data_IF_655306596576
#
_entry.id   IF_655306596576
#
_cell.length_a   1.000
_cell.length_b   1.000
_cell.length_c   1.000
_cell.angle_alpha   90.00
_cell.angle_beta   90.00
_cell.angle_gamma   90.00
#
_symmetry.space_group_name_H-M   'P 1'
#
loop_
_entity.id
_entity.type
_entity.pdbx_description
1 polymer ?
#
# COMPACT_ATOMS: atom_id res chain seq x y z
N UNK A 1 12.04 4.25 67.45
CA UNK A 1 10.74 4.07 66.74
C UNK A 1 11.34 4.35 65.25
N UNK A 2 11.12 3.53 64.59
CA UNK A 2 10.62 3.67 63.32
C UNK A 2 9.58 4.41 62.58
N UNK A 3 9.62 5.54 62.11
CA UNK A 3 8.97 6.75 61.69
C UNK A 3 7.69 5.78 61.20
N UNK A 4 6.50 5.84 61.58
CA UNK A 4 5.56 5.39 60.37
C UNK A 4 5.41 6.08 59.00
N UNK A 5 5.61 7.10 59.23
CA UNK A 5 5.79 8.13 57.59
C UNK A 5 6.61 7.47 56.78
N UNK A 6 7.88 6.96 57.77
CA UNK A 6 9.04 6.28 56.62
C UNK A 6 8.98 5.07 56.22
N UNK A 7 8.04 4.63 56.99
CA UNK A 7 7.53 3.30 56.40
C UNK A 7 6.56 2.97 55.41
N UNK A 8 5.57 4.31 55.33
CA UNK A 8 4.72 4.49 54.22
C UNK A 8 5.33 5.30 52.72
N UNK A 9 5.88 5.97 53.19
CA UNK A 9 7.27 6.30 51.91
C UNK A 9 8.06 5.19 51.42
N UNK A 10 8.48 4.96 52.04
CA UNK A 10 9.24 3.00 52.09
C UNK A 10 8.48 2.79 50.82
N UNK A 11 6.70 1.85 51.65
CA UNK A 11 6.03 1.18 50.56
C UNK A 11 5.60 1.71 49.51
N UNK A 12 5.77 3.06 49.13
CA UNK A 12 5.09 4.06 48.14
C UNK A 12 6.26 4.14 46.91
N UNK A 13 7.00 4.46 47.54
CA UNK A 13 8.34 4.28 46.40
C UNK A 13 8.60 2.78 45.50
N UNK A 14 8.30 1.87 46.80
CA UNK A 14 8.59 0.70 46.23
C UNK A 14 7.66 -0.06 45.14
N UNK A 15 6.18 0.61 45.46
CA UNK A 15 5.13 0.14 45.45
C UNK A 15 4.71 0.77 43.45
N UNK A 16 5.67 2.27 43.58
CA UNK A 16 5.96 3.22 42.62
C UNK A 16 6.81 2.62 41.32
N UNK A 17 8.06 1.46 41.99
CA UNK A 17 9.06 1.27 41.37
C UNK A 17 8.63 0.14 40.55
N UNK A 18 7.81 -0.85 41.36
CA UNK A 18 6.99 -2.20 40.87
C UNK A 18 6.04 -1.50 40.00
N UNK A 19 5.21 -0.93 39.77
CA UNK A 19 4.01 -0.36 38.54
C UNK A 19 5.21 0.13 37.49
N UNK A 20 6.24 0.83 37.83
CA UNK A 20 7.13 1.16 36.93
C UNK A 20 7.55 0.07 36.32
N UNK A 21 8.10 -0.97 36.89
CA UNK A 21 8.96 -2.21 36.16
C UNK A 21 7.50 -3.25 35.37
N UNK A 22 6.59 -2.72 35.70
CA UNK A 22 5.00 -3.70 35.23
C UNK A 22 4.36 -2.72 34.51
N UNK A 23 5.22 -1.22 33.74
CA UNK A 23 4.69 -0.92 32.71
C UNK A 23 5.06 -1.93 31.50
N UNK A 24 4.00 -2.59 31.26
CA UNK A 24 4.31 -2.83 29.88
C UNK A 24 4.41 -2.14 28.68
N UNK A 25 5.07 -2.25 27.93
CA UNK A 25 5.34 -1.35 26.52
C UNK A 25 4.29 -1.78 25.50
N UNK A 26 3.10 -1.48 26.02
CA UNK A 26 2.37 -1.69 25.16
C UNK A 26 2.20 -0.88 24.20
N UNK A 27 2.70 -1.67 23.06
CA UNK A 27 3.17 -0.96 21.53
C UNK A 27 2.16 -0.49 21.09
N UNK A 28 1.46 0.53 21.06
CA UNK A 28 0.31 1.23 20.34
C UNK A 28 0.05 0.81 18.81
N UNK A 29 -0.07 -0.49 18.93
CA UNK A 29 -0.80 -1.21 17.78
C UNK A 29 -2.15 -0.69 17.15
N UNK A 30 -2.84 -0.33 18.00
CA UNK A 30 -4.47 -0.16 17.50
C UNK A 30 -4.65 1.02 16.53
N UNK A 31 -3.97 1.56 16.31
CA UNK A 31 -4.04 2.16 15.00
C UNK A 31 -4.22 1.42 13.74
N UNK A 32 -2.84 0.07 13.83
CA UNK A 32 -2.63 -0.41 12.56
C UNK A 32 -3.65 -1.57 12.75
N UNK A 33 -4.22 -2.19 13.76
CA UNK A 33 -5.68 -2.68 13.81
C UNK A 33 -6.97 -2.27 13.25
N UNK A 34 -6.84 -0.96 13.83
CA UNK A 34 -8.28 -0.50 12.77
C UNK A 34 -8.16 -0.14 11.86
N UNK A 35 -6.64 -0.03 11.32
CA UNK A 35 -6.56 0.32 9.89
C UNK A 35 -6.53 -0.91 8.65
N UNK A 36 -6.63 -2.15 9.30
CA UNK A 36 -7.14 -3.67 9.10
C UNK A 36 -8.06 -3.91 8.99
N UNK A 37 -8.88 -3.74 10.09
CA UNK A 37 -10.26 -3.64 10.15
C UNK A 37 -11.27 -2.88 9.48
N UNK A 38 -10.60 -1.78 9.02
CA UNK A 38 -11.37 -0.59 8.14
C UNK A 38 -11.60 -1.29 6.27
N UNK A 39 -10.04 -1.87 6.48
CA UNK A 39 -10.07 -2.54 5.22
C UNK A 39 -10.85 -3.61 4.88
N UNK A 40 -10.65 -4.77 5.90
CA UNK A 40 -11.63 -5.77 5.86
C UNK A 40 -12.66 -5.51 5.58
N UNK A 41 -13.34 -4.99 6.48
CA UNK A 41 -15.00 -3.65 5.84
C UNK A 41 -15.28 -3.40 4.70
N UNK A 42 -14.14 -2.93 4.17
CA UNK A 42 -14.21 -2.98 2.25
C UNK A 42 -14.68 -4.14 1.36
N UNK A 43 -13.89 -5.25 2.22
CA UNK A 43 -14.05 -6.32 1.40
C UNK A 43 -15.61 -7.04 1.25
N UNK A 44 -15.88 -7.00 0.00
CA UNK A 44 -17.65 -7.32 0.00
C UNK A 44 -17.49 -8.86 -0.32
N UNK A 45 -16.33 -9.86 -0.46
CA UNK A 45 -16.58 -11.17 -1.05
C UNK A 45 -14.98 -11.27 -0.33
N UNK A 46 -15.26 -12.50 0.14
CA UNK A 46 -14.45 -13.83 0.79
C UNK A 46 -14.72 -14.99 0.85
N UNK A 47 -14.80 -15.45 -0.49
CA UNK A 47 -15.12 -16.85 -0.71
C UNK A 47 -15.13 -18.08 0.33
N UNK A 48 -13.81 -17.82 0.57
CA UNK A 48 -12.92 -18.99 1.40
C UNK A 48 -13.16 -18.63 2.93
N UNK A 49 -13.78 -17.55 3.22
CA UNK A 49 -13.95 -17.04 4.70
C UNK A 49 -12.41 -16.59 5.37
N UNK A 50 -11.38 -16.35 4.71
CA UNK A 50 -10.40 -16.45 5.08
C UNK A 50 -9.30 -15.35 5.98
N UNK A 51 -10.40 -13.91 5.78
CA UNK A 51 -10.09 -13.11 6.30
C UNK A 51 -11.47 -12.61 7.06
N UNK A 52 -12.94 -13.25 6.52
CA UNK A 52 -14.07 -13.20 8.29
C UNK A 52 -13.92 -14.38 9.26
N UNK A 53 -12.96 -15.53 9.14
CA UNK A 53 -12.65 -16.59 10.79
C UNK A 53 -11.38 -15.93 11.03
N UNK A 54 -10.35 -15.45 10.18
CA UNK A 54 -9.19 -15.01 11.26
C UNK A 54 -8.91 -13.55 11.76
N UNK A 55 -8.90 -12.81 10.79
CA UNK A 55 -9.18 -11.28 11.73
C UNK A 55 -10.09 -10.73 12.12
N UNK A 56 -9.70 -10.85 13.45
CA UNK A 56 -10.99 -10.37 14.73
C UNK A 56 -10.08 -9.61 15.72
N UNK A 57 -10.78 -8.72 16.14
CA UNK A 57 -10.48 -7.45 17.81
C UNK A 57 -9.80 -8.69 19.11
N UNK A 58 -10.46 -9.93 18.53
CA UNK A 58 -9.74 -10.67 20.14
C UNK A 58 -8.26 -11.40 19.48
N UNK A 59 -7.58 -11.65 18.60
CA UNK A 59 -6.62 -11.68 18.30
C UNK A 59 -6.12 -10.65 17.89
N UNK A 60 -3.99 -10.58 18.16
CA UNK A 60 -3.10 -9.89 17.58
C UNK A 60 -3.01 -9.95 16.33
N UNK A 61 -2.60 -8.55 15.71
CA UNK A 61 -2.72 -8.49 14.41
C UNK A 61 -1.86 -9.27 13.25
N UNK A 62 -0.56 -9.00 14.20
CA UNK A 62 0.61 -10.30 13.69
C UNK A 62 0.43 -11.14 13.71
N UNK A 63 -1.22 -11.88 14.28
CA UNK A 63 -1.01 -13.19 13.66
C UNK A 63 -2.05 -13.45 12.63
N UNK A 64 -2.39 -12.55 12.17
CA UNK A 64 -3.50 -12.35 10.95
C UNK A 64 -2.92 -12.82 10.12
N UNK A 65 -3.61 -13.66 8.65
CA UNK A 65 -3.50 -14.21 7.75
C UNK A 65 -2.80 -12.75 6.75
N UNK A 66 -1.66 -12.97 6.24
CA UNK A 66 -0.74 -12.46 5.55
C UNK A 66 -0.53 -11.02 6.22
N UNK A 67 -1.12 -10.98 7.09
CA UNK A 67 -0.18 -9.41 8.26
C UNK A 67 1.53 -10.03 8.54
N UNK A 68 2.32 -9.01 8.20
CA UNK A 68 3.50 -9.53 9.21
C UNK A 68 3.98 -7.82 10.10
N UNK A 69 4.57 -8.24 11.11
CA UNK A 69 4.92 -6.82 11.29
C UNK A 69 6.36 -6.88 11.91
N UNK A 70 6.35 -5.87 12.07
CA UNK A 70 8.49 -5.17 12.07
C UNK A 70 8.42 -6.04 13.60
N UNK A 71 9.62 -6.34 14.07
CA UNK A 71 10.18 -7.15 15.13
C UNK A 71 10.77 -6.08 16.16
N UNK A 72 11.11 -5.24 15.99
CA UNK A 72 11.58 -4.09 16.52
C UNK A 72 10.51 -3.43 16.65
N UNK A 73 9.45 -2.87 16.28
CA UNK A 73 8.35 -1.80 16.83
C UNK A 73 7.22 -2.36 17.24
N UNK A 74 6.90 -4.01 16.56
CA UNK A 74 5.37 -4.60 16.37
C UNK A 74 4.73 -3.65 16.03
N UNK A 75 5.21 -3.07 14.44
CA UNK A 75 4.24 -2.57 14.03
C UNK A 75 3.64 -3.11 12.20
N UNK A 76 2.52 -2.85 11.55
CA UNK A 76 2.46 -3.67 10.65
C UNK A 76 3.15 -3.46 9.66
N UNK A 77 4.11 -4.26 8.78
CA UNK A 77 4.73 -4.11 8.52
C UNK A 77 4.63 -4.34 6.74
N UNK A 78 4.14 -5.16 6.46
CA UNK A 78 3.30 -6.21 5.09
C UNK A 78 1.95 -6.71 5.21
N UNK A 79 1.51 -6.58 4.16
CA UNK A 79 0.16 -7.00 4.35
C UNK A 79 0.47 -7.65 2.57
N UNK A 80 0.29 -9.30 2.60
CA UNK A 80 -0.13 -10.40 1.57
C UNK A 80 -0.83 -10.70 1.66
N UNK A 81 -1.90 -10.73 0.80
CA UNK A 81 -3.05 -11.24 0.02
C UNK A 81 -3.65 -11.86 -0.89
N UNK A 82 -2.16 -12.62 -1.67
CA UNK A 82 -1.98 -13.12 -2.93
C UNK A 82 -3.03 -13.69 -3.02
N UNK A 83 -3.97 -14.18 -4.43
CA UNK A 83 -4.41 -15.30 -5.43
C UNK A 83 -5.75 -15.90 -4.03
N UNK A 84 -6.13 -15.06 -3.26
CA UNK A 84 -7.32 -14.96 -1.85
C UNK A 84 -8.62 -14.67 -3.23
N UNK A 85 -9.06 -15.02 -4.01
CA UNK A 85 -10.13 -14.51 -4.80
C UNK A 85 -10.97 -13.78 -4.20
N UNK A 86 -10.71 -12.49 -3.33
CA UNK A 86 -11.03 -11.65 -2.43
C UNK A 86 -11.51 -10.37 -3.48
N UNK A 87 -12.96 -9.83 -3.10
CA UNK A 87 -13.36 -8.64 -4.20
C UNK A 87 -13.84 -7.68 -2.73
N UNK A 88 -13.53 -6.62 -3.28
CA UNK A 88 -13.70 -4.93 -2.26
C UNK A 88 -12.60 -3.53 -3.45
N UNK A 89 -12.78 -2.69 -2.25
CA UNK A 89 -12.01 -2.03 -2.49
C UNK A 89 -11.00 -1.83 -1.34
N UNK A 90 -9.93 -0.60 -1.89
CA UNK A 90 -8.40 -1.05 -0.48
C UNK A 90 -9.17 0.28 0.15
N UNK A 91 -8.93 0.18 1.14
CA UNK A 91 -9.71 1.49 2.22
C UNK A 91 -8.41 2.37 2.15
N UNK A 92 -8.90 3.55 2.38
CA UNK A 92 -8.00 4.96 2.62
C UNK A 92 -7.41 4.99 4.04
N UNK A 93 -7.66 3.84 5.11
CA UNK A 93 -7.18 3.96 6.23
C UNK A 93 -5.72 2.51 5.96
N UNK A 94 -5.66 2.38 5.41
CA UNK A 94 -4.23 1.66 5.19
C UNK A 94 -3.09 2.70 4.57
N UNK A 95 -3.56 4.20 4.77
CA UNK A 95 -2.36 5.10 4.44
C UNK A 95 -1.72 5.15 6.62
N UNK A 96 -2.59 5.47 7.14
CA UNK A 96 -2.43 5.23 8.53
C UNK A 96 -1.56 4.03 9.12
N UNK A 97 -0.98 3.00 8.51
CA UNK A 97 -0.11 1.86 8.61
C UNK A 97 1.75 2.70 8.35
N UNK A 98 1.88 3.66 9.20
CA UNK A 98 3.14 4.38 9.49
C UNK A 98 4.43 3.43 9.61
N UNK A 99 4.75 2.48 9.35
CA UNK A 99 5.51 1.44 9.30
C UNK A 99 5.91 0.42 7.99
N UNK A 100 4.52 0.82 7.09
CA UNK A 100 4.72 -0.41 6.05
C UNK A 100 4.99 -0.40 4.97
N UNK A 101 5.63 -1.63 4.26
CA UNK A 101 6.87 -1.52 3.66
C UNK A 101 6.36 -2.21 2.78
N UNK A 102 5.67 -2.87 2.84
CA UNK A 102 4.70 -4.23 1.48
C UNK A 102 3.38 -4.04 1.43
N UNK A 103 2.86 -3.90 0.31
CA UNK A 103 1.90 -4.05 -0.09
C UNK A 103 1.76 -4.97 -1.57
N UNK A 104 0.82 -6.67 -1.00
CA UNK A 104 0.41 -7.24 -2.23
C UNK A 104 -0.57 -7.78 -2.02
N UNK A 105 -1.61 -7.40 -2.90
CA UNK A 105 -2.84 -8.03 -3.29
C UNK A 105 -3.14 -8.79 -4.24
N UNK A 106 -1.59 -9.30 -5.18
CA UNK A 106 -1.89 -9.67 -6.63
C UNK A 106 -2.87 -10.51 -6.69
N UNK A 107 -3.53 -10.68 -7.65
CA UNK A 107 -4.56 -11.84 -7.94
C UNK A 107 -5.75 -11.70 -7.40
N UNK A 108 -6.40 -10.83 -7.04
CA UNK A 108 -8.04 -10.44 -7.03
C UNK A 108 -8.82 -9.86 -7.74
N UNK A 109 -10.00 -9.52 -7.01
CA UNK A 109 -11.06 -8.95 -8.06
C UNK A 109 -11.30 -7.63 -6.70
N UNK A 110 -10.06 -7.02 -6.45
CA UNK A 110 -10.25 -5.63 -5.92
C UNK A 110 -10.17 -4.65 -7.02
N UNK A 111 -11.19 -3.53 -7.14
CA UNK A 111 -11.61 -2.36 -7.81
C UNK A 111 -11.55 -1.06 -7.41
N UNK A 112 -12.60 -0.09 -8.35
CA UNK A 112 -12.35 1.48 -7.74
C UNK A 112 -11.25 2.08 -8.11
N UNK A 113 -11.08 3.02 -7.78
CA UNK A 113 -10.05 3.95 -8.01
C UNK A 113 -9.14 3.41 -6.32
N UNK A 114 -7.53 3.65 -6.65
CA UNK A 114 -6.34 3.51 -5.56
C UNK A 114 -6.36 4.59 -4.74
N UNK A 115 -6.55 4.37 -3.19
CA UNK A 115 -6.67 5.41 -2.66
C UNK A 115 -5.59 6.25 -2.39
N UNK A 116 -5.49 8.02 -2.32
CA UNK A 116 -4.36 8.83 -2.05
C UNK A 116 -3.59 8.55 -1.08
N UNK A 117 -4.23 8.37 -0.02
CA UNK A 117 -3.88 8.11 1.26
C UNK A 117 -2.91 7.17 1.46
N UNK A 118 -2.54 6.25 0.79
CA UNK A 118 -1.93 5.10 0.61
C UNK A 118 -0.69 5.21 -0.02
N UNK A 119 -0.42 6.46 -0.71
CA UNK A 119 1.03 7.73 -1.40
C UNK A 119 0.94 8.25 0.24
N UNK A 120 1.04 8.20 1.38
CA UNK A 120 1.38 9.03 2.32
C UNK A 120 2.68 8.05 2.98
N UNK A 121 2.37 7.14 2.82
CA UNK A 121 3.29 5.34 2.89
C UNK A 121 4.97 5.94 2.69
N UNK A 122 5.54 7.11 3.44
CA UNK A 122 7.15 7.15 3.08
C UNK A 122 7.96 6.02 3.28
N UNK A 123 7.83 4.54 4.16
CA UNK A 123 8.55 3.67 4.09
C UNK A 123 8.22 2.35 2.51
N UNK A 124 7.24 2.59 2.04
CA UNK A 124 6.50 1.73 0.99
C UNK A 124 7.35 1.39 0.01
N UNK A 125 7.97 0.05 -0.29
CA UNK A 125 9.15 -0.43 -0.98
C UNK A 125 8.36 -1.40 -2.18
N UNK A 126 7.34 -1.75 -1.36
CA UNK A 126 6.61 -2.83 -2.77
C UNK A 126 5.20 -2.38 -2.88
N UNK A 127 4.81 -1.76 -3.88
CA UNK A 127 3.28 -1.90 -4.03
C UNK A 127 2.84 -2.92 -5.41
N UNK A 128 2.35 -4.03 -5.08
CA UNK A 128 1.99 -4.67 -5.91
C UNK A 128 0.40 -5.14 -6.36
N UNK A 129 -0.28 -4.48 -6.79
CA UNK A 129 -1.83 -4.79 -7.27
C UNK A 129 -2.03 -5.41 -8.65
N UNK A 130 -1.23 -5.92 -9.10
CA UNK A 130 -1.66 -6.26 -10.86
C UNK A 130 -2.50 -7.60 -10.68
N UNK A 131 -3.11 -7.84 -11.84
CA UNK A 131 -4.29 -8.76 -12.02
C UNK A 131 -5.53 -8.28 -11.24
N UNK A 132 -6.11 -7.61 -11.04
CA UNK A 132 -7.10 -6.85 -10.19
C UNK A 132 -8.12 -5.99 -11.20
N UNK A 133 -9.19 -5.36 -10.73
CA UNK A 133 -9.58 -4.23 -11.38
C UNK A 133 -9.85 -2.70 -11.23
N UNK A 134 -8.43 -2.47 -10.85
CA UNK A 134 -8.23 -1.17 -10.48
C UNK A 134 -8.46 -0.33 -11.71
N UNK A 135 -9.51 0.97 -11.48
CA UNK A 135 -10.07 1.52 -12.80
C UNK A 135 -9.76 3.57 -12.03
N UNK A 136 -9.59 4.27 -13.12
CA UNK A 136 -9.57 5.66 -13.14
C UNK A 136 -7.97 5.75 -12.99
N UNK A 137 -7.77 7.03 -12.88
CA UNK A 137 -5.73 7.52 -13.37
C UNK A 137 -5.18 6.71 -12.13
N UNK A 138 -4.20 6.72 -12.33
CA UNK A 138 -3.02 6.23 -11.80
C UNK A 138 -2.48 7.86 -10.86
N UNK A 139 -3.00 7.35 -9.42
CA UNK A 139 -2.38 9.06 -8.86
C UNK A 139 -1.30 9.66 -9.08
N UNK A 140 -1.15 11.08 -9.14
CA UNK A 140 0.56 11.81 -9.27
C UNK A 140 0.86 11.18 -7.66
N UNK A 141 0.45 11.48 -6.95
CA UNK A 141 0.92 10.96 -5.83
C UNK A 141 1.28 10.01 -4.93
N UNK A 142 1.36 8.98 -5.87
CA UNK A 142 2.55 7.60 -6.13
C UNK A 142 3.93 8.37 -5.95
N UNK A 143 4.44 8.94 -7.18
CA UNK A 143 5.40 9.54 -7.24
C UNK A 143 6.12 10.42 -5.61
N UNK A 144 5.48 10.34 -4.83
CA UNK A 144 5.76 10.50 -3.62
C UNK A 144 6.28 9.83 -2.59
N UNK A 145 6.08 8.40 -3.26
CA UNK A 145 6.80 7.16 -2.17
C UNK A 145 8.39 6.87 -2.94
N UNK A 146 9.09 7.89 -1.77
CA UNK A 146 10.54 8.29 -1.71
C UNK A 146 11.25 7.00 -1.63
N UNK A 147 10.73 5.74 -1.31
CA UNK A 147 11.36 4.55 -1.10
C UNK A 147 11.14 3.63 -2.03
N UNK A 148 10.20 3.14 -3.17
CA UNK A 148 9.01 2.75 -3.75
C UNK A 148 10.50 2.18 -4.42
N UNK A 149 10.56 0.56 -4.50
CA UNK A 149 11.31 0.07 -5.36
C UNK A 149 11.10 -0.75 -6.76
N UNK A 150 9.04 -1.18 -6.09
CA UNK A 150 8.68 -1.88 -7.44
C UNK A 150 7.43 -1.51 -6.81
N UNK A 151 7.19 -1.19 -8.41
CA UNK A 151 5.74 -0.58 -9.09
C UNK A 151 4.83 -1.26 -9.56
N UNK A 152 3.64 -2.33 -9.52
CA UNK A 152 3.34 -3.91 -10.16
C UNK A 152 1.69 -3.06 -10.19
N UNK A 153 1.67 -2.61 -11.48
CA UNK A 153 -0.10 -2.21 -11.34
C UNK A 153 -0.53 -2.49 -12.61
N UNK A 154 0.27 -4.13 -13.13
CA UNK A 154 0.07 -4.65 -14.78
C UNK A 154 -1.26 -5.15 -14.33
N UNK A 155 -2.37 -5.87 -15.56
CA UNK A 155 -3.19 -6.60 -15.95
C UNK A 155 -4.58 -6.06 -14.58
N UNK A 156 -5.20 -4.37 -14.90
CA UNK A 156 -5.90 -3.90 -14.75
C UNK A 156 -6.61 -3.03 -15.41
N UNK A 157 -7.36 -2.27 -15.14
CA UNK A 157 -8.22 -1.14 -15.97
C UNK A 157 -8.23 0.10 -15.66
N UNK A 158 -6.62 0.69 -15.29
CA UNK A 158 -6.45 1.98 -15.12
C UNK A 158 -6.05 2.42 -16.47
N UNK A 159 -6.67 4.13 -16.81
CA UNK A 159 -7.02 4.78 -17.75
C UNK A 159 -6.11 5.98 -17.72
N UNK A 160 -6.28 7.33 -18.38
CA UNK A 160 -5.54 8.15 -18.88
C UNK A 160 -3.64 8.31 -18.61
N UNK A 161 -3.19 8.95 -18.42
CA UNK A 161 -1.74 8.59 -18.35
C UNK A 161 -0.95 8.30 -17.37
N UNK A 162 0.56 8.12 -17.40
CA UNK A 162 1.65 7.47 -16.55
C UNK A 162 1.38 9.53 -15.90
N UNK A 163 1.83 9.79 -14.68
CA UNK A 163 1.80 10.63 -14.06
C UNK A 163 3.42 11.41 -14.13
N UNK A 164 3.85 12.42 -14.54
CA UNK A 164 5.68 12.60 -14.62
C UNK A 164 6.20 12.30 -13.10
N UNK A 165 5.39 12.70 -12.23
CA UNK A 165 5.84 12.45 -10.89
C UNK A 165 6.15 11.24 -10.98
N UNK A 166 5.95 10.32 -11.34
CA UNK A 166 6.74 8.56 -11.62
C UNK A 166 8.34 8.56 -11.28
N UNK A 167 8.50 9.72 -12.60
CA UNK A 167 9.91 9.97 -12.28
C UNK A 167 10.78 10.61 -11.03
N UNK A 168 10.28 11.14 -10.06
CA UNK A 168 10.69 11.31 -8.84
C UNK A 168 11.02 9.77 -8.14
N UNK A 169 10.28 9.15 -8.52
CA UNK A 169 10.70 7.53 -7.40
C UNK A 169 12.16 6.84 -7.89
N UNK A 170 13.51 7.58 -6.91
CA UNK A 170 14.59 7.29 -7.54
C UNK A 170 15.26 6.52 -7.31
N UNK A 171 14.90 5.49 -6.35
CA UNK A 171 14.87 4.11 -5.97
C UNK A 171 14.43 3.15 -6.87
N UNK A 172 13.10 3.07 -7.98
CA UNK A 172 12.68 2.62 -8.63
C UNK A 172 13.58 1.42 -9.68
N UNK A 173 12.98 -0.19 -9.48
CA UNK A 173 13.64 -1.13 -9.89
C UNK A 173 12.81 -1.52 -11.01
N UNK A 174 11.98 -1.51 -10.39
CA UNK A 174 10.96 -2.19 -11.58
C UNK A 174 9.34 -1.40 -11.57
N UNK A 175 8.95 -1.02 -13.04
CA UNK A 175 7.30 -0.47 -13.57
C UNK A 175 7.15 -1.40 -14.15
N UNK A 176 5.92 -1.46 -13.84
CA UNK A 176 5.04 -2.92 -14.65
C UNK A 176 4.01 -1.78 -14.20
N UNK A 177 3.07 -1.87 -15.32
CA UNK A 177 1.95 -0.66 -15.99
C UNK A 177 1.18 -1.50 -17.35
N UNK A 178 1.86 -2.55 -17.44
CA UNK A 178 1.18 -3.08 -18.62
C UNK A 178 0.15 -3.55 -18.70
N UNK A 179 -1.08 -3.97 -19.68
CA UNK A 179 -2.15 -4.33 -19.67
C UNK A 179 -3.40 -3.65 -18.41
N UNK A 180 -3.07 -2.36 -19.49
CA UNK A 180 -4.14 -1.61 -19.05
C UNK A 180 -4.54 -1.20 -19.71
N UNK A 181 -5.65 0.63 -19.54
CA UNK A 181 -5.93 1.11 -21.08
C UNK A 181 -5.36 2.47 -20.56
N UNK A 182 -3.90 2.70 -20.58
CA UNK A 182 -3.48 4.14 -20.10
C UNK A 182 -3.04 4.84 -21.55
N UNK A 183 -3.33 6.13 -21.74
CA UNK A 183 -3.08 6.48 -22.67
C UNK A 183 -1.84 7.71 -23.19
N UNK A 184 -1.12 8.72 -24.28
CA UNK A 184 -1.22 9.53 -23.99
C UNK A 184 0.46 9.67 -24.10
N UNK A 185 1.15 10.57 -24.00
CA UNK A 185 3.15 10.34 -23.68
C UNK A 185 3.47 9.67 -22.56
N UNK A 186 4.46 8.56 -23.16
CA UNK A 186 5.30 7.72 -22.04
C UNK A 186 5.88 9.31 -21.43
N UNK A 187 6.06 9.63 -20.07
CA UNK A 187 7.12 10.80 -19.41
C UNK A 187 7.92 10.84 -19.43
N UNK A 188 8.68 11.77 -20.22
CA UNK A 188 10.10 11.70 -20.59
C UNK A 188 11.12 11.34 -19.33
N UNK A 189 10.45 11.99 -17.89
CA UNK A 189 11.13 11.86 -16.68
C UNK A 189 11.41 10.41 -16.03
N UNK A 190 10.57 8.99 -17.17
CA UNK A 190 11.14 8.06 -16.61
C UNK A 190 12.77 7.65 -17.67
N UNK A 191 12.97 8.40 -18.47
CA UNK A 191 14.13 8.05 -19.13
C UNK A 191 15.49 8.45 -18.26
N UNK A 192 15.19 9.32 -17.20
CA UNK A 192 16.00 9.75 -16.30
C UNK A 192 16.23 9.04 -15.17
N UNK A 193 15.54 8.06 -14.88
CA UNK A 193 15.24 6.98 -13.91
C UNK A 193 16.47 6.14 -13.39
N UNK A 194 17.74 6.42 -12.82
CA UNK A 194 18.98 5.85 -13.44
C UNK A 194 18.98 4.55 -12.18
N UNK A 195 17.62 4.56 -11.54
CA UNK A 195 17.71 3.42 -10.62
C UNK A 195 16.85 2.07 -11.54
N UNK A 196 15.70 2.53 -12.31
CA UNK A 196 15.68 1.45 -13.06
C UNK A 196 15.97 0.39 -14.34
N UNK A 197 15.63 -0.63 -13.85
CA UNK A 197 16.03 -1.69 -14.32
C UNK A 197 15.10 -2.40 -15.42
N UNK A 198 13.28 -2.26 -15.06
CA UNK A 198 12.73 -3.10 -15.64
C UNK A 198 11.69 -1.93 -15.99
N UNK A 199 11.31 -2.24 -17.45
CA UNK A 199 9.80 -1.14 -17.89
C UNK A 199 8.90 -2.05 -18.17
N UNK A 200 7.51 -2.67 -18.43
CA UNK A 200 6.72 -2.79 -18.86
C UNK A 200 5.43 -1.69 -19.08
N UNK A 201 5.21 -1.78 -20.01
CA UNK A 201 4.11 -0.67 -21.23
C UNK A 201 3.77 -1.15 -21.76
N UNK A 202 3.85 -2.64 -22.44
CA UNK A 202 3.12 -3.08 -23.46
C UNK A 202 1.43 -3.70 -23.25
N UNK A 203 0.52 -3.74 -24.43
CA UNK A 203 -0.84 -3.83 -23.88
C UNK A 203 -1.20 -2.29 -23.22
N UNK A 204 -0.97 -1.36 -23.78
CA UNK A 204 -2.17 0.39 -23.39
C UNK A 204 -1.84 0.62 -25.10
N UNK A 205 -2.49 1.96 -24.81
CA UNK A 205 -3.22 2.99 -25.88
C UNK A 205 -2.10 4.35 -25.83
N UNK A 206 -0.59 3.87 -25.32
CA UNK A 206 0.33 4.73 -25.55
C UNK A 206 0.51 5.80 -26.71
N UNK A 207 0.67 6.71 -26.99
CA UNK A 207 0.71 7.80 -28.49
C UNK A 207 2.56 8.06 -28.69
N UNK A 208 2.72 7.67 -29.45
CA UNK A 208 4.28 7.71 -30.13
C UNK A 208 4.83 9.19 -30.05
N UNK A 209 5.90 9.44 -28.85
CA UNK A 209 6.73 10.56 -28.99
C UNK A 209 7.35 10.45 -30.18
N UNK A 210 6.94 10.99 -31.06
CA UNK A 210 7.39 11.52 -32.92
C UNK A 210 6.22 12.77 -33.06
N UNK A 211 6.79 13.25 -33.29
CA UNK A 211 6.49 14.61 -34.12
C UNK A 211 6.33 14.05 -35.75
N UNK A 212 5.39 13.94 -36.53
CA UNK A 212 5.11 13.90 -37.67
C UNK A 212 3.50 13.72 -37.86
N UNK A 213 2.56 14.90 -38.53
CA UNK A 213 1.88 14.96 -38.68
C UNK A 213 1.63 13.94 -39.96
N UNK A 214 0.73 12.99 -39.41
CA UNK A 214 -0.16 12.26 -40.76
C UNK A 214 -1.35 12.27 -40.12
N UNK A 215 -1.54 12.88 -41.71
CA UNK A 215 -3.09 13.66 -42.31
C UNK A 215 -3.99 12.21 -41.84
N UNK A 216 -5.31 13.31 -41.53
CA UNK A 216 -6.70 12.00 -41.58
C UNK A 216 -6.89 12.57 -42.60
N UNK A 217 -6.43 11.29 -44.03
CA UNK A 217 -7.37 11.63 -45.08
C UNK A 217 -8.90 11.20 -44.70
N UNK A 218 -9.88 12.08 -44.93
CA UNK A 218 -11.47 11.83 -45.05
C UNK A 218 -11.60 10.98 -46.43
N UNK A 219 -12.14 9.66 -46.60
CA UNK A 219 -12.73 9.28 -47.33
C UNK A 219 -14.42 9.53 -47.47
N UNK A 220 -14.66 10.96 -48.04
CA UNK A 220 -16.15 10.59 -48.85
C UNK A 220 -16.39 9.74 -49.60
N UNK A 221 -16.74 8.83 -48.91
CA UNK A 221 -18.22 7.96 -49.51
C UNK A 221 -19.41 8.62 -50.82
N UNK A 222 -19.29 7.67 -51.56
CA UNK A 222 -20.08 8.54 -52.95
C UNK A 222 -20.76 7.00 -53.42
#
# INVERSE_FOLDING_TARGET
MVNLLSCLLLFLLSLHCFVACLAVNTKNITTDQSALLAFKSLITSDPYDILSKNWSTSSFVCNWVGVTCDERHGRVHSLILRNMSLKGIVSPNLGNLSFFVILDIKNNSFGGQFPIEVCRLRRLKVLHISYNKFEGGIPAALGDLSQLQYLYLGANNFTGFIPESIGNLQWLKELDTSNNRLSGPIPQTISNMSSLEVLKLFSNYFSGSGGGGGEEEDEEEK
#
